data_IF_067977026796
#
_entry.id   IF_067977026796
#
_cell.length_a   1.000
_cell.length_b   1.000
_cell.length_c   1.000
_cell.angle_alpha   90.00
_cell.angle_beta   90.00
_cell.angle_gamma   90.00
#
_symmetry.space_group_name_H-M   'P 1'
#
loop_
_entity.id
_entity.type
_entity.pdbx_description
1 polymer ?
#
# COMPACT_ATOMS: atom_id res chain seq x y z
N UNK A 1 -1.76 20.86 18.41
CA UNK A 1 -1.75 20.43 16.78
C UNK A 1 -1.65 19.00 17.04
N UNK A 2 -2.84 18.39 15.87
CA UNK A 2 -2.94 16.94 15.99
C UNK A 2 -1.98 16.77 15.14
N UNK A 3 -1.14 15.83 15.44
CA UNK A 3 -0.10 14.93 14.39
C UNK A 3 -0.82 13.79 13.97
N UNK A 4 -1.71 14.26 12.62
CA UNK A 4 -2.56 13.27 12.30
C UNK A 4 -0.90 12.45 11.57
N UNK A 5 -1.32 10.85 11.83
CA UNK A 5 -0.66 10.33 11.29
C UNK A 5 -0.55 9.77 10.28
N UNK A 6 0.64 10.11 8.99
CA UNK A 6 1.07 10.22 7.45
C UNK A 6 0.81 8.87 7.26
N UNK A 7 -0.49 8.73 7.32
CA UNK A 7 -0.41 6.81 7.38
C UNK A 7 -0.84 6.27 5.96
N UNK A 8 -1.74 7.75 5.73
CA UNK A 8 -2.68 7.42 4.19
C UNK A 8 -1.83 7.21 3.50
N UNK A 9 -1.01 8.42 3.00
CA UNK A 9 0.06 8.08 1.61
C UNK A 9 1.31 6.91 1.48
N UNK A 10 1.70 5.91 3.13
CA UNK A 10 2.20 5.16 3.19
C UNK A 10 1.60 3.98 2.52
N UNK A 11 0.36 3.65 3.13
CA UNK A 11 -0.47 2.62 2.69
C UNK A 11 -0.37 2.69 1.43
N UNK A 12 -1.08 3.62 0.55
CA UNK A 12 -1.20 3.38 -0.87
C UNK A 12 0.02 3.75 -1.67
N UNK A 13 1.27 4.00 -1.18
CA UNK A 13 2.20 3.88 -1.63
C UNK A 13 2.51 2.58 -1.90
N UNK A 14 2.04 1.40 -0.75
CA UNK A 14 2.55 0.16 -0.79
C UNK A 14 1.54 -0.53 -1.84
N UNK A 15 -0.04 -0.28 -1.73
CA UNK A 15 -0.98 -1.26 -2.22
C UNK A 15 -0.83 -0.52 -3.82
N UNK A 16 -0.50 0.30 -4.28
CA UNK A 16 0.08 1.10 -5.60
C UNK A 16 1.41 -0.04 -6.18
N UNK A 17 2.47 -0.12 -5.42
CA UNK A 17 3.09 -1.37 -5.29
C UNK A 17 3.04 -2.73 -6.27
N UNK A 18 2.17 -3.18 -4.89
CA UNK A 18 1.52 -4.48 -5.42
C UNK A 18 1.40 -4.66 -6.11
N UNK A 19 -0.26 -3.28 -6.52
CA UNK A 19 -0.92 -3.64 -7.70
C UNK A 19 -0.11 -3.45 -9.33
N UNK A 20 1.39 -2.88 -9.57
CA UNK A 20 2.27 -3.01 -10.06
C UNK A 20 2.93 -4.46 -10.23
N UNK A 21 3.48 -5.00 -9.29
CA UNK A 21 4.08 -6.03 -8.94
C UNK A 21 3.00 -7.18 -9.80
N UNK A 22 2.17 -7.52 -9.65
CA UNK A 22 1.00 -8.02 -10.04
C UNK A 22 0.15 -7.35 -11.46
N UNK A 23 0.25 -6.36 -11.96
CA UNK A 23 0.32 -5.95 -13.39
C UNK A 23 1.60 -6.38 -14.14
N UNK A 24 2.48 -6.63 -13.61
CA UNK A 24 3.69 -6.65 -14.52
C UNK A 24 3.43 -7.48 -16.06
N UNK A 25 4.40 -7.24 -17.13
CA UNK A 25 4.07 -7.87 -18.06
C UNK A 25 4.56 -9.51 -18.24
N UNK A 26 4.84 -10.31 -16.86
CA UNK A 26 4.98 -11.23 -17.04
C UNK A 26 4.36 -12.18 -15.68
N UNK A 27 3.46 -11.25 -15.33
CA UNK A 27 2.70 -11.71 -14.14
C UNK A 27 1.67 -12.37 -14.38
N UNK A 28 1.22 -13.25 -13.68
CA UNK A 28 0.49 -14.66 -13.66
C UNK A 28 -1.02 -14.45 -14.06
N UNK A 29 -1.29 -12.96 -13.71
CA UNK A 29 -2.47 -11.98 -14.46
C UNK A 29 -2.52 -12.04 -15.99
N UNK A 30 -1.67 -11.37 -16.15
CA UNK A 30 -1.37 -10.79 -17.39
C UNK A 30 -1.16 -12.33 -18.28
N UNK A 31 -0.73 -13.78 -17.92
CA UNK A 31 -0.60 -14.62 -18.35
C UNK A 31 -1.83 -15.11 -18.69
N UNK A 32 -2.41 -15.26 -18.12
CA UNK A 32 -4.26 -15.54 -17.85
C UNK A 32 -5.27 -15.15 -18.83
N UNK A 33 -4.86 -13.66 -18.81
CA UNK A 33 -5.90 -12.50 -19.76
C UNK A 33 -5.23 -12.84 -20.94
N UNK A 34 -4.38 -13.46 -21.43
CA UNK A 34 -3.58 -13.21 -22.64
C UNK A 34 -4.61 -13.58 -23.80
N UNK A 35 -5.41 -14.83 -23.81
CA UNK A 35 -6.42 -15.13 -24.50
C UNK A 35 -7.50 -13.93 -24.83
N UNK A 36 -7.61 -12.60 -23.72
CA UNK A 36 -8.49 -12.09 -24.66
C UNK A 36 -8.16 -10.61 -24.69
N UNK A 37 -7.47 -10.49 -25.75
CA UNK A 37 -6.98 -9.06 -25.81
C UNK A 37 -7.13 -8.03 -25.36
N UNK A 38 -8.42 -7.85 -25.06
CA UNK A 38 -9.31 -6.08 -24.53
C UNK A 38 -8.80 -6.14 -23.30
N UNK A 39 -8.75 -7.28 -22.43
CA UNK A 39 -8.66 -7.40 -21.15
C UNK A 39 -7.23 -6.95 -20.55
N UNK A 40 -6.08 -7.34 -21.48
CA UNK A 40 -4.66 -6.62 -21.34
C UNK A 40 -4.66 -5.25 -22.02
N UNK A 41 -5.21 -4.87 -22.51
CA UNK A 41 -5.73 -3.35 -22.91
C UNK A 41 -5.84 -2.00 -21.82
N UNK A 42 -7.07 -3.22 -21.02
CA UNK A 42 -7.50 -2.46 -19.92
C UNK A 42 -6.48 -2.36 -18.94
N UNK A 43 -6.03 -3.59 -18.66
CA UNK A 43 -4.83 -3.64 -17.34
C UNK A 43 -3.58 -2.78 -17.41
N UNK A 44 -3.26 -2.15 -18.75
CA UNK A 44 -2.65 -1.75 -19.01
C UNK A 44 -2.77 -0.46 -19.29
N UNK A 45 -3.93 -0.03 -19.48
CA UNK A 45 -4.37 1.40 -18.87
C UNK A 45 -4.60 1.77 -17.82
N UNK A 46 -5.11 0.69 -16.74
CA UNK A 46 -4.98 0.98 -15.32
C UNK A 46 -3.80 1.11 -14.53
N UNK A 47 -2.75 0.74 -15.64
CA UNK A 47 -1.23 0.95 -14.69
C UNK A 47 -0.61 2.22 -14.76
N UNK A 48 -0.77 2.70 -16.29
CA UNK A 48 -0.81 4.38 -16.59
C UNK A 48 -1.00 5.01 -15.75
N UNK A 49 -2.70 4.88 -15.43
CA UNK A 49 -3.46 6.12 -14.70
C UNK A 49 -2.62 6.09 -13.37
N UNK A 50 -2.28 4.32 -12.49
CA UNK A 50 -1.93 4.70 -11.24
C UNK A 50 -0.95 5.50 -11.22
N UNK A 51 0.36 5.06 -12.06
CA UNK A 51 1.65 5.63 -12.33
C UNK A 51 1.42 7.04 -12.06
N UNK A 52 0.66 8.00 -13.18
CA UNK A 52 0.32 9.37 -13.20
C UNK A 52 -0.33 9.40 -11.89
N UNK A 53 -1.24 8.84 -11.18
CA UNK A 53 -1.68 9.39 -9.57
C UNK A 53 -0.71 9.14 -8.41
N UNK A 54 0.13 8.11 -8.97
CA UNK A 54 1.12 7.95 -7.45
C UNK A 54 2.48 9.43 -7.66
N UNK A 55 2.55 9.95 -8.83
CA UNK A 55 3.55 11.25 -9.02
C UNK A 55 3.10 12.10 -7.88
N UNK A 56 1.66 12.47 -7.71
CA UNK A 56 1.16 13.46 -6.82
C UNK A 56 0.37 12.91 -5.72
N UNK A 57 0.66 12.05 -5.14
CA UNK A 57 0.25 11.16 -3.95
C UNK A 57 1.20 11.87 -2.76
N UNK A 58 2.40 11.93 -3.08
CA UNK A 58 2.72 13.07 -1.79
C UNK A 58 2.61 14.34 -1.38
N UNK A 59 2.37 15.18 -2.62
CA UNK A 59 1.65 16.43 -2.72
C UNK A 59 0.58 16.28 -1.76
N UNK A 60 -0.35 15.77 -2.61
CA UNK A 60 -1.91 15.01 -2.50
C UNK A 60 -1.86 15.14 -0.57
N UNK A 61 -1.41 13.96 0.10
CA UNK A 61 -0.85 13.90 1.25
C UNK A 61 -0.55 14.97 2.50
N UNK A 62 0.18 15.91 1.80
CA UNK A 62 0.97 17.14 2.45
C UNK A 62 -0.41 17.71 2.52
N UNK A 63 -1.29 18.16 1.54
CA UNK A 63 -2.47 19.06 1.30
C UNK A 63 -3.71 18.41 2.08
N UNK A 64 -3.57 17.39 2.25
CA UNK A 64 -5.28 16.57 2.95
C UNK A 64 -5.84 17.22 3.94
N UNK A 65 -4.80 17.77 4.69
CA UNK A 65 -5.04 17.97 6.47
C UNK A 65 -5.49 19.81 6.08
N UNK A 66 -5.23 20.05 4.80
CA UNK A 66 -5.34 21.56 4.75
C UNK A 66 -6.56 22.29 4.22
N UNK A 67 -6.49 21.28 2.72
CA UNK A 67 -7.39 21.77 1.73
C UNK A 67 -8.87 20.00 1.86
N UNK A 68 -9.72 20.37 2.00
CA UNK A 68 -10.76 19.96 2.14
C UNK A 68 -11.34 18.98 0.82
N UNK A 69 -10.80 19.73 -0.28
CA UNK A 69 -11.32 18.96 -1.56
C UNK A 69 -10.45 18.04 -1.82
N UNK A 70 -9.01 18.06 -1.37
CA UNK A 70 -7.77 17.07 -1.51
C UNK A 70 -8.30 16.04 -1.09
N UNK A 71 -8.60 16.19 0.64
CA UNK A 71 -9.03 15.26 1.44
C UNK A 71 -10.09 14.13 0.54
N UNK A 72 -11.33 14.58 0.15
CA UNK A 72 -12.14 14.16 -0.62
C UNK A 72 -11.63 13.33 -1.61
N UNK A 73 -10.79 14.08 -2.65
CA UNK A 73 -10.02 13.28 -3.47
C UNK A 73 -9.29 12.59 -3.24
N UNK A 74 -8.17 12.49 -2.24
CA UNK A 74 -7.29 11.50 -1.46
C UNK A 74 -8.39 9.89 -1.23
N UNK A 75 -9.34 10.19 -0.67
CA UNK A 75 -10.17 9.49 0.37
C UNK A 75 -11.13 8.32 -0.98
N UNK A 76 -11.18 9.08 -1.85
CA UNK A 76 -11.60 8.46 -3.11
C UNK A 76 -10.86 7.56 -3.76
N UNK A 77 -9.79 8.13 -4.52
CA UNK A 77 -8.56 7.50 -4.49
C UNK A 77 -8.03 6.20 -3.32
N UNK A 78 -8.31 6.22 -2.50
CA UNK A 78 -8.26 5.11 -1.66
C UNK A 78 -9.08 4.05 -1.84
N UNK A 79 -10.46 4.70 -1.49
CA UNK A 79 -11.36 3.85 -2.16
C UNK A 79 -11.38 2.73 -3.75
N UNK A 80 -10.45 3.70 -4.57
CA UNK A 80 -10.65 3.18 -6.12
C UNK A 80 -9.55 2.17 -6.29
N UNK A 81 -8.30 2.15 -5.21
CA UNK A 81 -6.89 1.49 -5.21
C UNK A 81 -7.89 0.35 -4.36
N UNK A 82 -8.28 0.69 -3.43
CA UNK A 82 -8.72 -0.79 -2.47
C UNK A 82 -9.63 -1.67 -3.33
N UNK A 83 -10.20 -0.89 -4.21
CA UNK A 83 -11.05 -1.52 -5.42
C UNK A 83 -10.40 -2.23 -6.26
N UNK A 84 -9.37 -1.73 -6.62
CA UNK A 84 -8.81 -2.22 -7.82
C UNK A 84 -7.87 -3.95 -7.38
N UNK A 85 -7.31 -3.14 -5.55
CA UNK A 85 -6.65 -4.91 -4.93
C UNK A 85 -7.76 -5.51 -4.77
N UNK A 86 -8.87 -5.59 -4.30
CA UNK A 86 -9.99 -6.52 -4.30
C UNK A 86 -10.19 -7.43 -5.52
N UNK A 87 -10.55 -6.76 -6.60
CA UNK A 87 -10.65 -6.98 -7.98
C UNK A 87 -9.19 -8.23 -8.52
N UNK A 88 -7.76 -7.82 -8.21
CA UNK A 88 -6.87 -8.73 -8.83
C UNK A 88 -6.96 -9.56 -7.62
N UNK A 89 -7.08 -9.60 -6.25
CA UNK A 89 -7.45 -11.02 -5.42
C UNK A 89 -8.68 -11.59 -5.67
N UNK A 90 -9.79 -11.30 -6.13
CA UNK A 90 -10.33 -11.92 -6.50
C UNK A 90 -10.24 -12.69 -7.84
N UNK A 91 -9.71 -12.53 -8.51
CA UNK A 91 -9.00 -12.72 -9.79
C UNK A 91 -7.85 -14.05 -9.17
N UNK A 92 -7.20 -13.52 -8.83
CA UNK A 92 -5.53 -14.31 -7.31
C UNK A 92 -6.37 -15.72 -7.28
N UNK A 93 -7.46 -15.78 -6.50
CA UNK A 93 -8.69 -16.32 -5.72
C UNK A 93 -8.83 -17.77 -6.59
N UNK A 94 -9.80 -17.35 -7.63
CA UNK A 94 -10.34 -18.18 -8.57
C UNK A 94 -9.52 -18.76 -9.51
N UNK A 95 -8.28 -18.11 -9.93
CA UNK A 95 -6.92 -18.89 -10.16
C UNK A 95 -6.06 -19.97 -9.74
N UNK A 96 -5.99 -19.72 -8.20
CA UNK A 96 -5.75 -20.95 -7.17
C UNK A 96 -6.83 -21.86 -6.99
N UNK A 97 -7.69 -21.56 -6.91
CA UNK A 97 -8.77 -22.66 -6.88
C UNK A 97 -9.13 -23.35 -7.75
N UNK A 98 -8.98 -22.80 -8.94
CA UNK A 98 -8.45 -23.84 -10.43
C UNK A 98 -7.39 -24.81 -10.60
N UNK A 99 -6.33 -24.09 -10.15
CA UNK A 99 -5.68 -24.62 -10.05
C UNK A 99 -5.53 -26.09 -9.08
N UNK A 100 -5.89 -25.72 -7.80
CA UNK A 100 -6.23 -26.71 -6.89
C UNK A 100 -7.33 -28.35 -7.65
N UNK A 101 -8.43 -27.61 -7.92
CA UNK A 101 -9.49 -28.56 -8.10
C UNK A 101 -8.93 -29.56 -9.52
N UNK A 102 -8.02 -28.84 -10.17
CA UNK A 102 -7.74 -29.44 -11.87
C UNK A 102 -6.45 -30.46 -10.89
N UNK A 103 -5.96 -30.12 -10.22
CA UNK A 103 -4.46 -30.91 -9.14
C UNK A 103 -5.59 -32.47 -8.69
N UNK A 104 -6.60 -32.13 -7.87
CA UNK A 104 -7.36 -33.01 -7.64
C UNK A 104 -8.25 -33.92 -8.27
N UNK A 105 -8.73 -33.22 -9.90
CA UNK A 105 -8.76 -34.30 -10.82
C UNK A 105 -7.78 -35.21 -10.92
N UNK A 106 -6.92 -34.54 -11.43
CA UNK A 106 -5.56 -35.58 -11.80
C UNK A 106 -5.26 -36.78 -10.74
N UNK A 107 -5.55 -36.75 -9.29
CA UNK A 107 -5.02 -37.97 -8.26
C UNK A 107 -6.31 -38.92 -8.87
N UNK A 108 -7.54 -38.44 -9.15
CA UNK A 108 -8.49 -39.47 -9.11
C UNK A 108 -7.74 -40.51 -10.73
N UNK A 109 -7.15 -39.97 -11.88
CA UNK A 109 -7.03 -40.50 -12.64
C UNK A 109 -5.81 -41.14 -12.75
N UNK A 110 -5.33 -41.87 -12.16
CA UNK A 110 -4.04 -42.54 -12.04
C UNK A 110 -4.30 -43.72 -13.36
N UNK A 111 -4.15 -43.08 -14.61
CA UNK A 111 -3.61 -43.68 -15.82
C UNK A 111 -3.65 -42.79 -16.80
N UNK A 112 -2.04 -42.30 -17.28
CA UNK A 112 -1.46 -42.81 -18.69
C UNK A 112 -2.49 -41.31 -19.92
N UNK A 113 -2.63 -40.16 -19.40
CA UNK A 113 -2.41 -38.97 -20.53
C UNK A 113 -1.76 -37.50 -20.00
N UNK A 114 -0.28 -37.76 -20.81
CA UNK A 114 -0.19 -36.09 -20.52
C UNK A 114 -1.05 -35.30 -21.08
N UNK A 115 -2.31 -34.21 -20.02
CA UNK A 115 -2.71 -33.58 -19.54
C UNK A 115 -2.00 -32.12 -19.89
N UNK A 116 -1.19 -31.83 -20.84
CA UNK A 116 -0.65 -30.47 -21.13
C UNK A 116 -2.38 -29.91 -21.37
N UNK A 117 -2.51 -28.83 -20.26
CA UNK A 117 -3.70 -27.95 -20.86
C UNK A 117 -4.71 -28.47 -20.23
N UNK A 118 -5.33 -28.35 -18.71
CA UNK A 118 -6.55 -28.11 -18.20
C UNK A 118 -6.94 -26.87 -18.80
N UNK A 119 -7.60 -27.15 -19.58
CA UNK A 119 -9.01 -26.04 -19.93
C UNK A 119 -9.76 -25.90 -18.97
N UNK A 120 -9.07 -25.33 -17.68
CA UNK A 120 -10.21 -24.66 -16.50
C UNK A 120 -9.87 -23.14 -17.03
N UNK A 121 -10.70 -23.04 -18.27
CA UNK A 121 -11.18 -21.82 -18.22
C UNK A 121 -11.97 -21.06 -17.80
N UNK A 122 -11.35 -20.18 -16.75
CA UNK A 122 -12.76 -18.95 -16.11
C UNK A 122 -14.01 -19.13 -17.33
N UNK A 123 -15.24 -19.03 -16.57
CA UNK A 123 -16.11 -19.45 -16.97
C UNK A 123 -16.12 -17.37 -17.94
N UNK A 124 -16.98 -17.44 -19.13
CA UNK A 124 -16.77 -16.29 -19.78
C UNK A 124 -17.65 -15.64 -19.18
N UNK A 125 -18.54 -15.82 -18.33
CA UNK A 125 -19.38 -14.49 -17.61
C UNK A 125 -18.18 -14.35 -15.97
N UNK A 126 -17.94 -15.06 -15.45
CA UNK A 126 -16.70 -14.24 -14.47
C UNK A 126 -15.83 -13.32 -15.12
N UNK A 127 -15.23 -13.70 -16.61
CA UNK A 127 -14.21 -12.56 -17.40
C UNK A 127 -15.02 -11.48 -17.36
N UNK A 128 -16.51 -11.10 -18.26
CA UNK A 128 -17.55 -10.32 -17.99
C UNK A 128 -17.77 -10.08 -16.74
N UNK A 129 -18.04 -10.11 -15.90
CA UNK A 129 -17.86 -9.52 -14.30
C UNK A 129 -16.96 -8.89 -14.00
N UNK A 130 -15.96 -9.23 -13.85
CA UNK A 130 -14.22 -8.46 -13.60
C UNK A 130 -14.27 -7.50 -14.95
N UNK A 131 -14.31 -7.87 -16.10
CA UNK A 131 -14.39 -6.19 -16.84
C UNK A 131 -14.57 -5.32 -16.80
N UNK A 132 -16.58 -5.16 -16.59
CA UNK A 132 -16.97 -4.58 -15.85
C UNK A 132 -16.38 -3.91 -14.75
N UNK A 133 -16.39 -4.34 -13.72
CA UNK A 133 -15.42 -4.07 -12.43
C UNK A 133 -14.32 -2.77 -12.48
N UNK A 134 -13.87 -4.09 -13.88
CA UNK A 134 -12.03 -3.04 -14.13
C UNK A 134 -12.39 -1.69 -14.81
N UNK A 135 -13.62 -2.00 -15.65
CA UNK A 135 -13.62 -0.82 -16.62
C UNK A 135 -14.86 0.74 -15.71
N UNK A 136 -15.48 0.22 -14.41
CA UNK A 136 -16.02 1.14 -14.07
C UNK A 136 -14.65 1.52 -12.62
N UNK A 137 -14.16 0.85 -12.21
CA UNK A 137 -12.65 1.15 -11.27
C UNK A 137 -12.08 2.57 -12.66
N UNK A 138 -11.43 1.74 -13.55
CA UNK A 138 -10.49 2.94 -14.49
C UNK A 138 -11.62 4.14 -14.69
N UNK A 139 -12.64 4.33 -14.99
CA UNK A 139 -13.21 5.79 -15.32
C UNK A 139 -13.60 6.27 -13.96
N UNK A 140 -13.33 5.88 -12.42
CA UNK A 140 -13.21 6.45 -11.50
C UNK A 140 -11.97 7.04 -11.43
N UNK A 141 -10.80 6.26 -12.00
CA UNK A 141 -9.58 6.73 -11.26
C UNK A 141 -9.20 7.87 -13.11
N UNK A 142 -9.46 7.94 -14.26
CA UNK A 142 -9.35 8.46 -15.19
C UNK A 142 -10.21 9.85 -14.65
N UNK A 143 -11.29 10.13 -13.91
CA UNK A 143 -12.00 11.54 -13.00
C UNK A 143 -11.41 12.00 -11.96
N UNK A 144 -10.38 10.92 -10.91
CA UNK A 144 -9.60 11.52 -10.37
C UNK A 144 -8.07 12.27 -11.10
N UNK A 145 -7.75 11.57 -12.48
CA UNK A 145 -6.51 12.27 -12.75
C UNK A 145 -6.75 13.20 -13.41
N UNK A 146 -8.05 13.35 -14.33
CA UNK A 146 -8.37 14.55 -14.75
C UNK A 146 -8.88 15.81 -13.37
N UNK A 147 -9.00 15.41 -12.25
CA UNK A 147 -9.07 16.59 -11.28
C UNK A 147 -7.85 16.72 -10.69
N UNK A 148 -6.65 16.36 -10.92
CA UNK A 148 -5.55 16.84 -10.61
C UNK A 148 -4.81 18.10 -10.76
N UNK A 149 -5.33 18.71 -11.84
CA UNK A 149 -4.74 20.08 -12.44
C UNK A 149 -5.99 21.44 -11.73
N UNK A 150 -7.07 21.04 -11.88
CA UNK A 150 -8.03 21.79 -11.01
C UNK A 150 -7.52 21.44 -9.52
N UNK A 151 -7.03 20.71 -9.14
CA UNK A 151 -6.72 21.05 -6.99
C UNK A 151 -5.59 21.48 -6.89
N UNK A 152 -4.73 21.82 -8.17
CA UNK A 152 -3.23 22.40 -8.02
C UNK A 152 -2.69 21.43 -7.56
N UNK A 153 -2.47 19.94 -7.54
CA UNK A 153 -1.32 19.09 -7.17
C UNK A 153 -0.21 19.11 -8.31
N UNK A 154 0.83 18.80 -7.40
CA UNK A 154 2.00 19.18 -8.04
C UNK A 154 2.87 17.86 -8.08
N UNK A 155 3.49 17.42 -8.97
CA UNK A 155 4.54 16.48 -9.28
C UNK A 155 5.74 16.60 -8.36
N UNK A 156 5.54 15.72 -7.12
CA UNK A 156 6.49 15.41 -6.20
C UNK A 156 7.63 14.48 -6.28
N UNK A 157 8.79 14.91 -7.52
CA UNK A 157 9.90 14.52 -7.79
C UNK A 157 10.75 14.55 -6.62
N UNK A 158 10.74 13.37 -5.88
CA UNK A 158 11.49 13.21 -4.57
C UNK A 158 12.39 14.23 -4.29
N UNK A 159 11.95 15.38 -3.63
CA UNK A 159 12.75 16.15 -3.03
C UNK A 159 12.39 15.93 -1.53
N UNK A 160 13.77 15.20 -1.30
CA UNK A 160 13.73 14.33 0.45
C UNK A 160 13.37 15.58 1.23
N UNK A 161 12.31 15.87 1.33
CA UNK A 161 11.35 16.81 2.37
C UNK A 161 11.68 15.77 3.77
N UNK A 162 13.15 15.53 3.62
CA UNK A 162 13.57 15.26 5.38
C UNK A 162 12.11 15.75 6.19
N UNK A 163 11.51 14.49 6.88
CA UNK A 163 10.66 14.76 7.85
C UNK A 163 11.38 15.53 9.10
N UNK A 164 10.62 16.84 9.37
CA UNK A 164 10.66 17.82 10.09
C UNK A 164 10.37 17.41 11.57
N UNK A 165 10.34 15.81 11.71
CA UNK A 165 10.50 15.27 13.03
C UNK A 165 11.93 14.91 13.52
N UNK A 166 12.12 16.25 14.39
CA UNK A 166 12.98 15.37 15.62
C UNK A 166 12.81 14.05 15.84
N UNK A 167 14.57 13.70 15.77
CA UNK A 167 14.73 12.17 15.71
C UNK A 167 14.31 12.02 17.41
N UNK A 168 13.43 11.28 17.89
CA UNK A 168 13.44 10.71 18.94
C UNK A 168 14.36 9.69 19.50
N UNK A 169 15.29 9.31 18.80
CA UNK A 169 16.09 8.50 19.21
C UNK A 169 17.12 9.04 19.55
N UNK A 170 17.93 9.09 20.66
CA UNK A 170 19.02 9.33 21.82
C UNK A 170 20.34 8.99 21.54
N UNK A 171 21.06 8.69 20.18
CA UNK A 171 22.31 8.27 19.10
C UNK A 171 22.78 9.83 18.93
N UNK A 172 23.10 10.16 20.85
CA UNK A 172 24.08 11.41 20.48
C UNK A 172 25.08 10.93 20.52
N UNK A 173 26.48 11.58 19.81
CA UNK A 173 28.19 11.53 20.44
C UNK A 173 27.99 12.20 21.79
N UNK A 174 28.45 11.52 22.34
CA UNK A 174 28.59 12.00 23.89
C UNK A 174 29.82 13.00 24.17
N UNK A 175 30.49 13.39 23.16
CA UNK A 175 31.86 13.94 22.37
C UNK A 175 31.30 15.48 22.91
N UNK A 176 30.32 16.02 22.88
CA UNK A 176 29.64 17.12 23.18
C UNK A 176 28.90 18.02 24.48
N UNK A 177 28.61 16.72 25.16
CA UNK A 177 27.74 17.19 26.91
C UNK A 177 28.66 17.51 27.50
N UNK A 178 28.37 18.83 28.27
CA UNK A 178 29.31 19.21 29.11
C UNK A 178 28.30 19.78 30.08
N UNK A 179 28.66 20.06 31.46
CA UNK A 179 28.36 19.93 32.55
C UNK A 179 27.14 19.65 33.55
N UNK A 180 26.42 18.92 32.59
CA UNK A 180 25.28 17.98 33.04
C UNK A 180 25.75 16.80 34.06
N UNK A 181 27.14 16.92 34.52
CA UNK A 181 27.58 15.83 35.71
C UNK A 181 26.85 15.84 36.72
N UNK A 182 26.38 16.37 37.59
CA UNK A 182 25.84 16.53 38.76
C UNK A 182 24.11 16.20 38.37
N UNK A 183 23.42 16.42 37.18
CA UNK A 183 22.24 16.17 36.92
C UNK A 183 22.66 14.83 36.77
N UNK A 184 23.46 14.19 35.70
CA UNK A 184 23.34 13.10 36.09
C UNK A 184 23.69 11.70 37.16
N UNK A 185 24.71 12.09 37.89
CA UNK A 185 24.69 11.60 38.98
C UNK A 185 23.91 11.27 39.98
N UNK A 186 22.99 12.86 40.34
CA UNK A 186 21.70 12.50 40.99
C UNK A 186 20.38 11.85 40.35
N UNK A 187 20.20 11.88 38.84
CA UNK A 187 19.28 10.84 38.42
C UNK A 187 19.76 9.24 38.57
N UNK A 188 21.09 9.28 38.84
CA UNK A 188 21.58 7.62 38.74
C UNK A 188 21.32 7.30 40.42
N UNK A 189 21.46 8.08 41.30
CA UNK A 189 21.22 8.16 42.95
C UNK A 189 19.59 7.48 42.68
N UNK A 190 18.83 8.75 42.09
CA UNK A 190 17.45 8.03 42.24
C UNK A 190 17.14 6.93 41.88
N UNK A 191 17.88 6.49 40.55
CA UNK A 191 17.15 5.42 39.85
C UNK A 191 17.83 3.95 41.10
N UNK A 192 18.76 4.11 41.70
CA UNK A 192 19.69 2.89 42.43
C UNK A 192 18.94 3.38 43.95
N UNK A 193 18.55 4.25 44.43
CA UNK A 193 17.90 4.49 45.53
C UNK A 193 16.69 3.97 45.73
N UNK A 194 16.11 3.72 44.87
CA UNK A 194 14.57 2.74 44.71
C UNK A 194 14.33 0.92 45.25
N UNK A 195 14.20 1.09 46.23
CA UNK A 195 13.97 -0.07 46.96
C UNK A 195 13.25 -0.73 46.01
N UNK A 196 13.46 -2.32 45.86
CA UNK A 196 13.04 -3.43 45.34
C UNK A 196 11.50 -4.24 46.19
N UNK A 197 11.34 -3.58 46.97
CA UNK A 197 10.58 -4.12 48.18
C UNK A 197 9.15 -4.20 48.14
N UNK A 198 8.81 -2.84 47.09
CA UNK A 198 7.35 -2.54 47.37
C UNK A 198 6.87 -2.27 45.52
N UNK A 199 5.53 -2.98 45.64
CA UNK A 199 4.65 -3.70 44.40
C UNK A 199 4.05 -2.05 43.80
N UNK A 200 4.92 -1.08 43.89
CA UNK A 200 4.68 0.41 43.88
C UNK A 200 5.78 0.86 42.12
N UNK A 201 5.27 1.21 41.17
CA UNK A 201 5.99 1.87 39.60
C UNK A 201 6.41 2.92 39.96
N UNK A 202 7.96 2.89 39.87
CA UNK A 202 9.01 4.10 40.07
C UNK A 202 8.30 4.87 38.91
N UNK A 203 8.42 6.43 38.74
CA UNK A 203 8.12 7.31 37.41
C UNK A 203 8.81 8.36 37.88
N UNK A 204 9.85 8.41 37.26
CA UNK A 204 11.00 9.86 37.55
C UNK A 204 10.54 10.62 35.83
N UNK A 205 9.81 11.65 36.32
CA UNK A 205 9.89 12.72 35.07
C UNK A 205 10.85 13.15 34.73
N UNK A 206 11.54 13.67 33.59
CA UNK A 206 11.90 14.18 32.90
C UNK A 206 11.58 15.46 32.69
N UNK A 207 11.90 16.66 33.32
CA UNK A 207 11.20 18.25 32.81
C UNK A 207 11.97 19.64 32.84
#
# INVERSE_FOLDING_TARGET
MEIGLAVGGAFLSSALNVLFDRLAPNGDLLNMFRKHQDHVKLLKKLEDILLGLQIVLSDAENKQASNRHVSQWFNKLQSAVEGAENLIEEFNYEALRLKVEGQHQNLAETSNQQVSDLNLCLSDDFFLNIKEKLEETIETLEVLEKQIGRLGLKEHFISTKQDTRTPSTSLLDDSGVFGRQNEIENLIGRLFSMDTKGKNLAVVPIV
#
